data_IF_197581667158
#
_entry.id   IF_197581667158
#
_cell.length_a   1.000
_cell.length_b   1.000
_cell.length_c   1.000
_cell.angle_alpha   90.00
_cell.angle_beta   90.00
_cell.angle_gamma   90.00
#
_symmetry.space_group_name_H-M   'P 1'
#
loop_
_entity.id
_entity.type
_entity.pdbx_description
1 polymer ?
#
# COMPACT_ATOMS: atom_id res chain seq x y z
N UNK A 1 -32.52 48.21 -6.81
CA UNK A 1 -30.78 48.07 -7.27
C UNK A 1 -30.16 47.26 -6.20
N UNK A 2 -29.80 46.68 -5.65
CA UNK A 2 -29.38 45.55 -4.77
C UNK A 2 -28.50 44.71 -5.02
N UNK A 3 -27.06 45.19 -5.16
CA UNK A 3 -26.02 44.13 -5.40
C UNK A 3 -25.93 42.83 -4.52
N UNK A 4 -26.02 41.71 -4.75
CA UNK A 4 -26.11 40.53 -4.18
C UNK A 4 -24.89 40.14 -4.46
N UNK A 5 -23.55 40.18 -3.26
CA UNK A 5 -22.34 39.63 -3.77
C UNK A 5 -22.71 38.03 -3.76
N UNK A 6 -22.40 37.40 -4.90
CA UNK A 6 -22.66 35.89 -5.26
C UNK A 6 -20.96 35.44 -5.28
N UNK A 7 -20.75 35.16 -4.12
CA UNK A 7 -19.34 34.49 -3.71
C UNK A 7 -19.57 33.54 -2.53
N UNK A 8 -20.76 32.78 -2.68
CA UNK A 8 -20.51 31.82 -2.17
C UNK A 8 -20.78 30.60 -2.40
N UNK A 9 -20.29 29.61 -2.76
CA UNK A 9 -20.50 28.10 -3.25
C UNK A 9 -19.45 27.90 -4.36
N UNK A 10 -18.70 27.87 -4.87
CA UNK A 10 -17.46 26.98 -5.58
C UNK A 10 -16.73 26.13 -4.20
N UNK A 11 -17.01 24.74 -4.55
CA UNK A 11 -16.55 23.91 -3.05
C UNK A 11 -15.50 23.59 -3.91
N UNK A 12 -14.14 24.38 -3.30
CA UNK A 12 -12.54 23.94 -2.99
C UNK A 12 -12.76 22.10 -2.82
N UNK A 13 -12.67 21.26 -3.61
CA UNK A 13 -11.92 20.03 -3.50
C UNK A 13 -11.14 20.05 -2.62
N UNK A 14 -11.18 19.66 -1.00
CA UNK A 14 -9.75 20.14 -0.20
C UNK A 14 -9.30 18.70 -0.64
N UNK A 15 -8.15 18.43 -1.34
CA UNK A 15 -6.93 17.66 -1.63
C UNK A 15 -6.46 17.96 -0.35
N UNK A 16 -6.74 17.04 0.94
CA UNK A 16 -6.01 16.96 2.45
C UNK A 16 -4.40 16.81 1.87
N UNK A 17 -3.64 17.84 1.88
CA UNK A 17 -2.23 17.82 1.85
C UNK A 17 -1.28 16.84 3.30
N UNK A 18 -0.26 17.34 2.84
CA UNK A 18 0.76 17.41 4.32
C UNK A 18 0.16 18.24 5.24
N UNK A 19 0.88 18.50 6.94
CA UNK A 19 0.60 19.10 7.99
C UNK A 19 1.42 19.98 7.14
N UNK A 20 0.53 21.46 7.83
CA UNK A 20 1.60 22.71 7.73
C UNK A 20 3.03 22.78 8.61
N UNK A 21 3.26 21.90 9.58
CA UNK A 21 4.71 21.32 10.20
C UNK A 21 5.56 20.71 9.32
N UNK A 22 4.89 19.40 8.31
CA UNK A 22 5.65 18.94 7.41
C UNK A 22 6.09 19.92 6.49
N UNK A 23 4.69 20.67 5.46
CA UNK A 23 5.08 21.53 4.53
C UNK A 23 6.71 22.67 5.05
N UNK A 24 6.26 23.63 6.36
CA UNK A 24 7.74 24.28 7.11
C UNK A 24 8.53 23.59 6.88
N UNK A 25 8.95 22.55 7.29
CA UNK A 25 10.06 21.43 7.41
C UNK A 25 10.38 20.85 6.27
N UNK A 26 9.95 20.99 5.00
CA UNK A 26 10.56 20.60 3.59
C UNK A 26 10.88 21.37 3.44
N UNK A 27 10.28 23.12 3.59
CA UNK A 27 11.25 24.06 3.22
C UNK A 27 12.10 24.91 3.89
N UNK A 28 12.40 24.50 5.18
CA UNK A 28 13.42 25.35 5.97
C UNK A 28 14.37 24.68 5.74
N UNK A 29 14.52 23.58 5.24
CA UNK A 29 15.95 22.89 5.02
C UNK A 29 16.49 22.56 3.14
N UNK A 30 17.83 22.91 3.15
CA UNK A 30 18.05 22.54 1.80
C UNK A 30 18.11 21.02 1.57
N UNK A 31 18.64 20.37 2.50
CA UNK A 31 18.27 18.56 2.22
C UNK A 31 16.91 18.35 2.12
N UNK A 32 15.94 18.38 3.05
CA UNK A 32 14.63 17.68 2.86
C UNK A 32 13.94 19.04 1.33
N UNK A 33 14.11 19.73 1.03
CA UNK A 33 13.47 20.83 -0.25
C UNK A 33 13.97 19.67 -1.36
N UNK A 34 15.65 19.36 -1.24
CA UNK A 34 15.68 18.81 -2.59
C UNK A 34 16.05 17.73 -2.85
N UNK A 35 15.54 16.74 -1.68
CA UNK A 35 14.79 15.19 -1.54
C UNK A 35 13.29 14.96 -2.03
N UNK A 36 12.68 16.18 -1.59
CA UNK A 36 11.44 16.30 -1.92
C UNK A 36 10.99 16.94 -3.40
N UNK A 37 12.13 17.94 -3.96
CA UNK A 37 12.14 17.96 -5.31
C UNK A 37 12.56 17.05 -6.65
N UNK A 38 13.75 15.88 -5.89
CA UNK A 38 13.58 14.77 -6.04
C UNK A 38 12.61 14.33 -6.56
N UNK A 39 12.16 13.57 -5.78
CA UNK A 39 10.80 12.87 -5.67
C UNK A 39 9.99 13.27 -6.30
N UNK A 40 9.44 14.60 -6.32
CA UNK A 40 8.45 14.92 -7.27
C UNK A 40 9.00 15.23 -8.89
N UNK A 41 10.26 15.20 -8.90
CA UNK A 41 10.73 14.97 -10.51
C UNK A 41 10.49 13.71 -10.75
N UNK A 42 10.82 12.77 -10.38
CA UNK A 42 10.81 11.32 -10.57
C UNK A 42 9.43 11.26 -10.42
N UNK A 43 8.46 11.34 -9.77
CA UNK A 43 7.17 11.47 -9.96
C UNK A 43 6.54 11.92 -11.24
N UNK A 44 6.62 13.08 -11.17
CA UNK A 44 6.10 13.90 -12.85
C UNK A 44 6.58 13.11 -13.45
N UNK A 45 8.50 12.54 -14.01
CA UNK A 45 8.71 12.28 -14.65
C UNK A 45 7.60 10.31 -15.20
N UNK A 46 7.68 9.68 -14.45
CA UNK A 46 7.09 8.21 -13.85
C UNK A 46 5.57 9.02 -14.86
N UNK A 47 4.64 9.70 -13.89
CA UNK A 47 3.78 9.90 -15.13
C UNK A 47 3.05 9.92 -16.27
N UNK A 48 4.58 11.09 -16.46
CA UNK A 48 4.78 11.22 -17.95
C UNK A 48 5.12 10.07 -19.17
N UNK A 49 5.26 8.57 -18.86
CA UNK A 49 5.74 7.90 -19.09
C UNK A 49 7.40 8.03 -19.77
N UNK A 50 8.15 8.69 -19.23
CA UNK A 50 9.51 9.30 -19.88
C UNK A 50 10.18 8.12 -19.62
N UNK A 51 11.35 8.32 -20.06
CA UNK A 51 12.54 7.45 -20.26
C UNK A 51 13.32 7.92 -19.26
N UNK A 52 14.03 7.31 -18.30
CA UNK A 52 14.35 7.32 -16.57
C UNK A 52 16.18 8.17 -17.56
N UNK A 53 16.56 7.95 -18.48
CA UNK A 53 17.79 8.51 -18.99
C UNK A 53 17.57 9.84 -19.63
N UNK A 54 16.89 10.95 -19.07
CA UNK A 54 16.88 11.81 -18.84
C UNK A 54 18.40 12.83 -18.04
N UNK A 55 19.47 13.46 -19.24
CA UNK A 55 20.10 14.02 -18.10
C UNK A 55 19.84 15.28 -17.20
N UNK A 56 18.91 15.48 -17.00
CA UNK A 56 18.09 16.53 -16.38
C UNK A 56 17.99 16.07 -14.83
N UNK A 57 17.34 14.85 -14.83
CA UNK A 57 16.84 13.99 -13.89
C UNK A 57 18.05 13.24 -12.72
N UNK A 58 18.93 12.68 -13.86
CA UNK A 58 20.55 12.34 -13.29
C UNK A 58 21.12 13.71 -12.50
N UNK A 59 20.90 14.67 -13.50
CA UNK A 59 21.86 15.98 -12.28
C UNK A 59 20.61 15.97 -10.81
N UNK A 60 19.69 16.12 -10.90
CA UNK A 60 19.00 16.50 -9.95
C UNK A 60 19.40 15.32 -9.03
N UNK A 61 18.70 14.00 -9.74
CA UNK A 61 19.88 13.01 -8.24
C UNK A 61 20.59 13.34 -7.73
N UNK A 62 21.88 13.60 -8.58
CA UNK A 62 23.35 13.62 -8.13
C UNK A 62 23.49 14.49 -7.09
N UNK A 63 22.53 15.82 -7.15
CA UNK A 63 22.97 16.93 -6.47
C UNK A 63 22.02 16.79 -5.39
N UNK A 64 21.14 15.85 -5.27
CA UNK A 64 20.55 15.46 -4.19
C UNK A 64 21.53 14.70 -3.47
N UNK A 65 21.66 13.52 -4.03
CA UNK A 65 22.94 12.82 -3.16
C UNK A 65 24.11 13.45 -2.67
N UNK A 66 24.53 14.18 -3.13
CA UNK A 66 25.69 14.96 -2.80
C UNK A 66 25.11 15.71 -1.44
N UNK A 67 24.15 16.75 -1.66
CA UNK A 67 24.08 17.32 -0.11
C UNK A 67 23.55 16.46 0.66
N UNK A 68 22.83 15.35 0.45
CA UNK A 68 22.30 14.33 1.79
C UNK A 68 23.90 13.75 1.94
N UNK A 69 24.65 13.39 1.49
CA UNK A 69 26.15 12.76 1.81
C UNK A 69 26.85 13.71 3.16
N UNK A 70 26.35 14.62 2.78
CA UNK A 70 27.04 15.95 3.76
C UNK A 70 26.48 15.79 4.70
N UNK A 71 25.40 16.02 4.68
CA UNK A 71 24.46 15.81 6.09
C UNK A 71 24.93 14.60 6.74
N UNK A 72 25.15 13.45 6.25
CA UNK A 72 24.94 12.09 6.72
C UNK A 72 26.63 12.29 7.43
N UNK A 73 27.55 12.70 6.37
CA UNK A 73 29.03 12.95 7.34
C UNK A 73 29.12 13.78 8.61
N UNK A 74 27.70 14.86 8.25
CA UNK A 74 28.04 15.37 9.85
C UNK A 74 27.39 14.79 11.09
N UNK A 75 28.00 14.43 12.42
CA UNK A 75 27.59 13.88 13.52
C UNK A 75 26.30 14.46 14.28
N UNK A 76 26.10 15.89 14.01
CA UNK A 76 24.89 16.74 14.66
C UNK A 76 23.80 16.47 13.49
N UNK A 77 23.82 16.48 12.16
CA UNK A 77 22.89 16.08 11.45
C UNK A 77 22.72 15.01 10.97
N UNK A 78 23.20 13.91 11.06
CA UNK A 78 23.01 12.45 10.20
C UNK A 78 21.80 12.20 10.87
N UNK A 79 21.05 12.42 12.06
CA UNK A 79 20.04 11.55 12.09
C UNK A 79 18.73 12.96 12.62
N UNK A 80 19.11 13.91 12.37
CA UNK A 80 18.13 15.28 12.31
C UNK A 80 17.02 14.68 11.13
N UNK A 81 15.55 14.91 11.77
CA UNK A 81 14.53 15.14 11.08
C UNK A 81 14.36 15.21 9.92
N UNK A 82 15.10 16.35 9.17
CA UNK A 82 15.25 16.51 7.70
C UNK A 82 16.35 15.46 7.10
N UNK A 83 17.44 15.05 7.77
CA UNK A 83 18.18 14.41 6.95
C UNK A 83 16.91 12.76 6.88
N UNK A 84 16.55 12.40 7.75
CA UNK A 84 15.82 11.15 8.09
C UNK A 84 14.59 11.40 6.80
N UNK A 85 14.18 12.61 6.61
CA UNK A 85 13.26 12.72 5.77
C UNK A 85 12.99 12.33 4.06
N UNK A 86 14.62 13.27 3.99
CA UNK A 86 15.37 13.25 2.94
C UNK A 86 16.03 11.30 2.55
N UNK A 87 15.73 10.88 3.32
CA UNK A 87 16.35 9.66 3.13
C UNK A 87 14.96 8.44 2.66
N UNK A 88 13.70 9.35 2.99
CA UNK A 88 12.49 8.40 3.12
C UNK A 88 12.38 8.78 1.43
N UNK A 89 12.45 10.27 1.57
CA UNK A 89 12.34 10.73 -0.14
C UNK A 89 13.24 9.51 -1.31
N UNK A 90 14.33 9.84 -0.85
CA UNK A 90 15.32 8.55 -1.75
C UNK A 90 15.24 7.03 -1.39
N UNK A 91 14.34 7.01 -0.54
CA UNK A 91 13.59 5.05 -0.59
C UNK A 91 12.34 5.50 -1.35
N UNK A 92 11.73 6.24 -1.36
CA UNK A 92 10.62 6.55 -2.28
C UNK A 92 11.07 6.39 -3.89
N UNK A 93 11.48 7.32 -3.91
CA UNK A 93 12.59 7.25 -5.39
C UNK A 93 12.86 6.45 -5.95
N UNK A 94 14.03 5.21 -5.17
CA UNK A 94 14.49 3.81 -5.65
C UNK A 94 13.62 3.04 -5.39
N UNK A 95 12.31 3.33 -4.99
CA UNK A 95 11.05 2.16 -5.26
C UNK A 95 10.71 2.52 -6.80
N UNK A 96 10.34 3.84 -6.86
CA UNK A 96 10.04 4.01 -8.22
C UNK A 96 11.11 3.64 -9.62
N UNK A 97 12.22 3.83 -9.10
CA UNK A 97 13.61 3.64 -10.08
C UNK A 97 13.56 1.91 -9.95
N UNK A 98 12.99 1.34 -9.42
CA UNK A 98 13.04 -0.38 -9.56
C UNK A 98 14.34 -0.80 -9.16
N UNK A 99 15.05 0.21 -8.43
CA UNK A 99 16.29 -0.16 -8.13
C UNK A 99 16.36 -0.52 -6.36
N UNK A 100 16.72 -2.27 -6.39
CA UNK A 100 16.37 -3.24 -5.57
C UNK A 100 17.35 -3.09 -4.61
N UNK A 101 18.65 -2.88 -5.13
CA UNK A 101 19.86 -2.30 -4.43
C UNK A 101 19.79 -1.55 -3.46
N UNK A 102 19.49 -0.04 -4.02
CA UNK A 102 19.63 1.35 -3.76
C UNK A 102 18.44 1.00 -2.76
N UNK A 103 17.63 0.14 -3.04
CA UNK A 103 16.14 -0.07 -1.59
C UNK A 103 16.57 -0.49 -0.68
N UNK A 104 17.27 -1.12 -0.47
CA UNK A 104 17.95 -2.32 0.61
C UNK A 104 18.68 -1.49 1.34
N UNK A 105 19.69 -0.52 0.32
CA UNK A 105 20.57 0.50 1.44
C UNK A 105 19.78 1.64 2.20
N UNK A 106 18.87 2.29 1.39
CA UNK A 106 18.33 2.89 2.13
C UNK A 106 16.93 2.70 3.30
N UNK A 107 16.60 1.86 3.25
CA UNK A 107 15.70 0.75 4.29
C UNK A 107 16.16 0.35 5.69
N UNK A 108 17.61 0.36 5.27
CA UNK A 108 18.80 -0.01 6.84
C UNK A 108 19.42 1.61 7.49
N UNK A 109 19.98 2.05 6.37
CA UNK A 109 19.95 3.56 6.59
C UNK A 109 18.65 4.51 7.69
N UNK A 110 17.50 4.09 7.37
CA UNK A 110 16.22 4.54 8.03
C UNK A 110 16.08 4.29 9.42
N UNK A 111 16.56 3.01 9.47
CA UNK A 111 16.86 2.38 10.58
C UNK A 111 17.54 2.41 11.88
N UNK A 112 19.32 2.43 11.00
CA UNK A 112 20.12 3.01 11.78
C UNK A 112 20.07 4.38 12.08
N UNK A 113 19.26 5.53 11.45
CA UNK A 113 19.18 6.99 12.07
C UNK A 113 18.11 6.88 13.13
N UNK A 114 16.87 5.94 12.69
CA UNK A 114 15.77 5.48 14.00
C UNK A 114 16.36 5.40 15.29
N UNK A 115 17.14 4.34 15.51
CA UNK A 115 18.14 3.40 16.21
C UNK A 115 18.80 4.77 16.99
N UNK A 116 19.77 5.77 16.28
CA UNK A 116 20.28 6.96 16.71
C UNK A 116 19.80 7.91 17.37
N UNK A 117 19.05 8.33 17.02
CA UNK A 117 17.65 8.59 17.96
C UNK A 117 16.99 8.16 18.90
N UNK A 118 17.03 7.31 19.21
CA UNK A 118 16.73 6.04 20.14
C UNK A 118 15.23 5.61 19.73
N UNK A 119 14.79 5.57 19.06
CA UNK A 119 13.94 4.54 18.53
C UNK A 119 12.79 6.00 17.60
N UNK A 120 11.32 4.90 17.27
CA UNK A 120 10.49 5.70 16.47
C UNK A 120 9.88 6.97 17.46
N UNK A 121 9.57 7.25 18.73
CA UNK A 121 9.42 7.66 19.82
C UNK A 121 9.61 9.16 19.90
N UNK A 122 10.80 9.19 19.60
CA UNK A 122 11.93 10.31 19.51
C UNK A 122 11.93 11.21 18.09
N UNK A 123 11.10 11.15 17.09
CA UNK A 123 11.06 11.24 16.04
C UNK A 123 10.38 12.94 15.99
N UNK A 124 10.55 13.85 15.51
CA UNK A 124 10.35 15.11 15.44
C UNK A 124 8.68 15.03 14.65
N UNK A 125 8.50 16.55 15.04
CA UNK A 125 6.83 16.91 13.76
C UNK A 125 5.63 16.39 15.01
N UNK A 126 5.77 16.04 16.32
CA UNK A 126 4.50 15.17 16.77
C UNK A 126 4.33 14.43 16.19
N UNK A 127 5.38 12.91 15.60
CA UNK A 127 5.13 11.67 15.20
C UNK A 127 4.59 11.46 13.67
N UNK A 128 4.58 12.65 12.93
CA UNK A 128 4.37 12.76 11.68
C UNK A 128 6.03 11.65 10.82
N UNK A 129 6.60 12.05 11.58
CA UNK A 129 7.93 11.22 10.77
C UNK A 129 7.82 9.71 11.18
N UNK A 130 7.77 9.67 12.05
CA UNK A 130 7.49 8.35 12.67
C UNK A 130 5.98 7.78 11.72
N UNK A 131 4.97 8.13 11.77
CA UNK A 131 4.06 7.57 10.68
C UNK A 131 4.60 7.24 9.32
N UNK A 132 4.99 8.41 9.04
CA UNK A 132 5.31 8.33 7.33
C UNK A 132 6.35 7.42 7.12
N UNK A 133 7.62 7.11 8.01
CA UNK A 133 8.41 5.72 7.88
C UNK A 133 8.35 4.91 8.09
N UNK A 134 7.25 4.39 9.20
CA UNK A 134 6.62 3.52 9.16
C UNK A 134 5.70 3.07 8.08
N UNK A 135 4.88 3.47 7.65
CA UNK A 135 4.12 3.05 6.32
C UNK A 135 4.85 2.84 5.38
N UNK A 136 5.81 3.82 5.27
CA UNK A 136 6.66 3.82 4.20
C UNK A 136 7.76 1.95 3.66
N UNK A 137 8.41 2.00 5.51
CA UNK A 137 8.80 0.53 5.79
C UNK A 137 8.64 -0.54 5.62
N UNK A 138 7.00 -0.61 5.86
CA UNK A 138 6.09 -1.83 6.12
C UNK A 138 5.16 -1.87 4.66
N UNK A 139 5.19 -0.66 3.90
CA UNK A 139 4.49 -1.36 2.62
C UNK A 139 5.90 -1.64 1.65
N UNK A 140 6.99 -0.95 1.66
CA UNK A 140 8.17 -1.73 1.43
C UNK A 140 8.38 -3.03 1.69
N UNK A 141 8.25 -3.65 3.09
CA UNK A 141 8.67 -5.11 3.37
C UNK A 141 7.21 -5.99 2.63
N UNK A 142 6.08 -5.76 2.45
CA UNK A 142 5.24 -5.88 1.67
C UNK A 142 4.80 -6.36 0.42
N UNK A 143 5.81 -5.15 -0.73
CA UNK A 143 6.19 -5.22 -1.72
C UNK A 143 7.26 -6.00 -1.59
N UNK A 144 8.23 -6.13 -1.22
CA UNK A 144 9.15 -7.16 -1.22
C UNK A 144 9.16 -8.40 -0.65
N UNK A 145 7.85 -8.87 -0.03
CA UNK A 145 7.52 -9.54 0.25
C UNK A 145 8.73 -10.50 1.90
N UNK A 146 9.10 -9.34 1.99
CA UNK A 146 9.94 -9.43 3.15
C UNK A 146 9.22 -9.06 4.80
N UNK A 147 10.81 -9.37 6.15
CA UNK A 147 9.63 -9.10 6.80
C UNK A 147 10.61 -8.01 7.57
N UNK A 148 9.63 -6.65 8.64
CA UNK A 148 10.52 -5.77 8.80
C UNK A 148 10.90 -5.67 10.36
N UNK A 149 11.36 -5.32 10.92
CA UNK A 149 11.77 -5.12 12.38
C UNK A 149 10.96 -5.22 13.18
N UNK A 150 11.28 -5.49 14.59
CA UNK A 150 9.82 -5.64 15.50
C UNK A 150 9.68 -3.93 15.90
N UNK A 151 10.67 -3.08 16.12
CA UNK A 151 10.47 -1.34 16.29
C UNK A 151 9.16 -1.21 15.33
N UNK A 152 9.15 -1.53 14.44
CA UNK A 152 7.96 -0.88 13.44
C UNK A 152 6.58 -1.67 13.83
N UNK A 153 6.99 -2.92 13.82
CA UNK A 153 5.72 -3.48 14.10
C UNK A 153 5.08 -2.99 15.46
N UNK A 154 5.75 -2.73 16.34
CA UNK A 154 5.15 -2.41 17.62
C UNK A 154 4.70 -1.18 17.76
N UNK A 155 5.26 -0.02 16.77
CA UNK A 155 5.21 1.36 16.81
C UNK A 155 3.59 1.45 15.67
N UNK A 156 3.77 0.70 14.83
CA UNK A 156 2.11 0.32 14.16
C UNK A 156 0.62 -0.07 14.71
N UNK A 157 1.60 -0.95 15.77
CA UNK A 157 0.27 -1.58 16.98
C UNK A 157 0.10 -0.62 18.07
N UNK A 158 0.47 0.30 18.29
CA UNK A 158 0.37 1.56 19.16
C UNK A 158 -0.72 2.48 18.47
N UNK A 159 -0.66 3.17 17.06
CA UNK A 159 -2.11 3.25 16.51
C UNK A 159 -3.58 2.33 17.02
N UNK A 160 -3.87 3.64 17.44
CA UNK A 160 -5.95 3.35 17.87
C UNK A 160 -6.40 2.27 16.57
N UNK A 161 -6.90 1.50 16.76
CA UNK A 161 -7.30 0.46 15.96
C UNK A 161 -8.62 0.86 15.97
N UNK A 162 -8.94 1.57 16.85
CA UNK A 162 -11.07 2.02 17.37
C UNK A 162 -11.49 2.55 16.46
N UNK A 163 -12.83 2.61 16.40
CA UNK A 163 -13.74 3.46 15.00
C UNK A 163 -13.50 4.98 15.58
N UNK A 164 -13.13 6.28 14.76
CA UNK A 164 -12.89 7.57 15.04
C UNK A 164 -14.62 7.62 15.71
N UNK A 165 -14.92 8.57 16.45
CA UNK A 165 -16.29 8.66 17.25
C UNK A 165 -16.60 9.62 15.88
N UNK A 166 -16.33 9.78 15.04
CA UNK A 166 -16.50 10.53 13.62
C UNK A 166 -16.57 9.37 12.90
N UNK A 167 -17.60 8.28 12.48
CA UNK A 167 -17.29 7.37 12.04
C UNK A 167 -17.50 7.42 10.21
N UNK A 168 -17.70 8.95 9.83
CA UNK A 168 -17.98 9.40 8.50
C UNK A 168 -16.72 9.31 7.65
N UNK A 169 -15.82 8.96 7.89
CA UNK A 169 -14.32 8.94 7.05
C UNK A 169 -13.70 7.65 7.55
N UNK A 170 -13.96 6.50 7.58
CA UNK A 170 -13.02 5.47 7.55
C UNK A 170 -12.50 5.04 6.21
N UNK A 171 -11.11 4.93 6.08
CA UNK A 171 -10.53 4.11 4.85
C UNK A 171 -10.57 2.57 4.22
N UNK A 172 -11.65 2.06 4.82
CA UNK A 172 -12.54 0.54 4.56
C UNK A 172 -11.70 -0.13 3.57
N UNK A 173 -11.58 -1.52 3.55
CA UNK A 173 -11.01 -2.57 2.79
C UNK A 173 -11.11 -3.89 3.09
N UNK A 174 -10.83 -4.75 2.23
CA UNK A 174 -10.60 -6.17 2.57
C UNK A 174 -9.81 -6.29 3.75
N UNK A 175 -8.46 -5.41 4.21
CA UNK A 175 -7.61 -5.52 5.08
C UNK A 175 -8.01 -4.88 6.50
N UNK A 176 -9.18 -4.03 6.45
CA UNK A 176 -9.53 -2.96 7.28
C UNK A 176 -10.70 -2.49 7.41
N UNK A 177 -11.36 -3.08 8.08
CA UNK A 177 -13.24 -3.01 8.23
C UNK A 177 -13.79 -2.63 10.03
N UNK A 178 -13.38 -2.01 10.93
CA UNK A 178 -13.97 -1.67 12.24
C UNK A 178 -15.11 -2.15 12.64
N UNK A 179 -15.84 -1.61 11.40
CA UNK A 179 -17.13 -1.74 11.98
C UNK A 179 -18.32 -3.12 11.77
N UNK A 180 -17.59 -4.26 11.26
CA UNK A 180 -17.98 -5.76 10.52
C UNK A 180 -18.57 -5.66 9.77
N UNK A 181 -18.85 -4.20 8.71
CA UNK A 181 -19.55 -4.08 7.51
C UNK A 181 -19.31 -2.88 6.67
N UNK A 182 -18.92 -2.35 5.40
CA UNK A 182 -18.58 -1.17 5.14
C UNK A 182 -19.89 -0.34 5.33
N UNK A 183 -19.60 0.75 5.46
CA UNK A 183 -20.18 1.82 5.85
C UNK A 183 -20.05 2.76 5.16
N UNK A 184 -18.99 3.59 5.04
CA UNK A 184 -18.39 4.48 4.34
C UNK A 184 -18.31 4.41 2.34
N UNK A 185 -17.96 3.00 2.21
CA UNK A 185 -17.77 3.37 0.51
C UNK A 185 -19.75 2.23 0.36
N UNK A 186 -20.60 1.99 0.65
CA UNK A 186 -21.50 1.55 0.50
C UNK A 186 -22.17 1.88 -0.72
N UNK A 187 -22.02 3.60 -0.92
CA UNK A 187 -22.60 3.98 -1.53
C UNK A 187 -21.68 4.94 -2.98
N UNK A 188 -20.36 4.82 -2.55
CA UNK A 188 -19.41 4.98 -3.56
C UNK A 188 -19.24 3.99 -4.56
N UNK A 189 -19.54 2.58 -4.71
CA UNK A 189 -19.06 1.62 -5.36
C UNK A 189 -20.25 0.88 -5.75
N UNK A 190 -20.43 -0.26 -7.11
CA UNK A 190 -21.29 -0.51 -6.87
C UNK A 190 -21.49 -1.89 -6.97
N UNK A 191 -22.69 -2.51 -6.66
CA UNK A 191 -23.18 -3.82 -5.61
C UNK A 191 -22.48 -5.47 -6.54
N UNK A 192 -21.56 -4.61 -7.45
CA UNK A 192 -20.76 -6.09 -7.92
C UNK A 192 -19.48 -5.92 -7.21
N UNK A 193 -19.05 -4.81 -6.97
CA UNK A 193 -17.76 -4.48 -6.33
C UNK A 193 -17.97 -4.49 -4.57
N UNK A 194 -18.93 -4.20 -4.50
CA UNK A 194 -19.26 -4.47 -2.94
C UNK A 194 -18.98 -5.87 -2.80
N UNK A 195 -19.49 -6.45 -3.60
CA UNK A 195 -19.75 -7.76 -3.32
C UNK A 195 -18.10 -8.76 -3.53
N UNK A 196 -17.34 -8.06 -4.06
CA UNK A 196 -15.87 -8.55 -4.25
C UNK A 196 -15.52 -8.15 -3.26
N UNK A 197 -15.60 -7.34 -2.29
CA UNK A 197 -14.76 -6.63 -0.99
C UNK A 197 -15.24 -7.60 0.14
N UNK A 198 -16.64 -7.93 -0.20
CA UNK A 198 -17.04 -8.33 1.18
C UNK A 198 -16.54 -9.52 1.36
N UNK A 199 -16.46 -10.54 0.40
CA UNK A 199 -15.55 -11.40 -0.45
C UNK A 199 -14.17 -11.89 0.20
N UNK A 200 -13.47 -10.57 -0.31
CA UNK A 200 -11.97 -11.07 0.22
C UNK A 200 -11.87 -10.07 1.65
N UNK A 201 -12.73 -9.53 2.27
CA UNK A 201 -12.36 -9.40 3.87
C UNK A 201 -12.90 -10.75 4.22
N UNK A 202 -14.11 -11.38 4.42
CA UNK A 202 -14.31 -12.63 4.91
C UNK A 202 -13.28 -13.95 4.53
N UNK A 203 -12.29 -13.69 3.50
CA UNK A 203 -11.22 -14.68 3.20
C UNK A 203 -10.04 -14.39 3.84
N UNK A 204 -9.78 -12.90 3.82
CA UNK A 204 -9.05 -12.79 5.16
C UNK A 204 -9.28 -13.03 6.61
N UNK A 205 -10.25 -12.83 6.86
CA UNK A 205 -10.73 -13.18 8.66
C UNK A 205 -10.60 -14.46 8.61
N UNK A 206 -11.14 -15.27 7.68
CA UNK A 206 -10.93 -16.66 7.66
C UNK A 206 -9.85 -17.63 7.56
N UNK A 207 -9.05 -17.22 6.58
CA UNK A 207 -7.40 -17.50 6.56
C UNK A 207 -6.83 -17.36 8.04
N UNK A 208 -7.03 -15.67 8.45
CA UNK A 208 -6.22 -15.76 9.62
C UNK A 208 -6.31 -16.05 10.62
N UNK A 209 -7.79 -16.56 11.24
CA UNK A 209 -8.73 -17.05 11.90
C UNK A 209 -7.33 -18.45 12.30
N UNK A 210 -7.75 -19.59 10.95
CA UNK A 210 -7.58 -21.08 10.55
C UNK A 210 -6.28 -20.65 10.90
N UNK A 211 -5.12 -20.13 10.87
CA UNK A 211 -3.75 -20.49 10.61
C UNK A 211 -3.10 -20.07 12.08
N UNK A 212 -3.92 -19.13 12.62
CA UNK A 212 -3.92 -18.59 14.10
C UNK A 212 -4.06 -19.93 15.16
N UNK A 213 -5.12 -20.70 14.75
CA UNK A 213 -5.50 -22.18 15.49
C UNK A 213 -4.34 -23.11 14.93
N UNK A 214 -3.62 -23.20 14.03
CA UNK A 214 -2.90 -24.01 13.45
C UNK A 214 -1.69 -23.90 14.30
N UNK A 215 -1.64 -22.73 14.78
CA UNK A 215 0.16 -22.13 15.43
C UNK A 215 -0.94 -22.85 17.33
N UNK A 216 -1.20 -22.27 17.69
CA UNK A 216 -1.49 -22.90 18.84
C UNK A 216 -2.08 -24.46 19.12
N UNK A 217 -1.92 -25.22 18.29
CA UNK A 217 -2.12 -26.81 18.67
C UNK A 217 -1.01 -26.90 19.66
N UNK A 218 0.06 -26.59 19.58
CA UNK A 218 1.78 -26.67 20.28
C UNK A 218 0.84 -26.77 21.59
N UNK A 219 -0.16 -25.90 22.01
CA UNK A 219 -0.51 -25.95 23.37
C UNK A 219 -1.52 -26.85 24.54
N UNK A 220 -1.38 -27.61 25.13
CA UNK A 220 -2.19 -28.38 25.99
C UNK A 220 -3.55 -28.48 25.89
N UNK A 221 -4.21 -29.85 25.20
CA UNK A 221 -5.64 -29.84 24.60
C UNK A 221 -6.73 -29.91 26.22
N UNK A 222 -6.29 -29.65 27.39
CA UNK A 222 -7.11 -29.82 28.48
C UNK A 222 -8.34 -28.70 28.78
N UNK A 223 -8.20 -27.58 27.94
CA UNK A 223 -9.71 -26.21 28.36
C UNK A 223 -10.32 -25.77 27.23
N UNK A 224 -11.02 -26.23 25.98
CA UNK A 224 -11.49 -25.28 25.40
C UNK A 224 -13.14 -26.65 25.13
N UNK A 225 -13.70 -27.00 26.15
CA UNK A 225 -15.23 -27.01 25.92
C UNK A 225 -15.85 -25.81 25.51
N UNK A 226 -16.67 -25.77 24.48
CA UNK A 226 -17.08 -24.55 23.66
C UNK A 226 -17.67 -24.32 22.57
N UNK A 227 -18.59 -25.47 22.08
CA UNK A 227 -19.60 -25.31 21.16
C UNK A 227 -19.73 -24.74 19.97
N UNK A 228 -19.48 -25.44 18.80
CA UNK A 228 -19.49 -24.77 17.58
C UNK A 228 -18.73 -25.52 16.67
N UNK A 229 -19.03 -26.12 15.02
CA UNK A 229 -18.30 -26.92 14.41
C UNK A 229 -17.24 -26.18 13.87
N UNK A 230 -16.02 -26.34 14.42
CA UNK A 230 -14.74 -25.75 13.86
C UNK A 230 -14.58 -25.60 12.51
N UNK A 231 -14.45 -24.38 12.06
CA UNK A 231 -14.17 -24.05 10.73
C UNK A 231 -12.61 -24.66 10.55
N UNK A 232 -12.39 -26.21 9.53
CA UNK A 232 -11.41 -26.49 9.29
C UNK A 232 -10.22 -25.93 8.39
N UNK A 233 -9.19 -25.88 8.19
CA UNK A 233 -8.49 -25.60 7.39
C UNK A 233 -9.04 -26.17 5.96
N UNK A 234 -9.80 -27.81 6.04
CA UNK A 234 -10.29 -28.29 5.08
C UNK A 234 -11.39 -27.47 4.29
N UNK A 235 -12.14 -27.21 5.24
CA UNK A 235 -13.71 -25.99 5.04
C UNK A 235 -13.28 -24.51 4.29
N UNK A 236 -11.92 -24.00 5.04
CA UNK A 236 -10.99 -23.06 4.58
C UNK A 236 -11.14 -23.25 2.91
N UNK A 237 -10.31 -24.60 2.66
CA UNK A 237 -10.01 -24.64 1.49
C UNK A 237 -10.71 -24.85 0.34
N UNK A 238 -11.62 -25.62 0.88
CA UNK A 238 -13.60 -26.04 0.06
C UNK A 238 -14.02 -24.59 -0.26
N UNK A 239 -14.42 -23.83 0.09
CA UNK A 239 -14.56 -22.39 0.50
C UNK A 239 -14.01 -21.13 0.02
N UNK A 240 -12.35 -21.22 -0.02
CA UNK A 240 -11.68 -20.51 -0.76
C UNK A 240 -11.51 -21.13 -2.41
N UNK A 241 -11.95 -21.99 -2.58
CA UNK A 241 -11.45 -22.57 -3.84
C UNK A 241 -12.88 -22.17 -4.69
N UNK A 242 -14.10 -22.28 -3.64
CA UNK A 242 -15.73 -21.92 -4.25
C UNK A 242 -15.33 -20.31 -4.61
N UNK A 243 -14.99 -19.52 -3.94
CA UNK A 243 -14.99 -18.16 -4.35
C UNK A 243 -13.41 -17.62 -5.28
N UNK A 244 -13.01 -18.65 -5.25
CA UNK A 244 -11.48 -18.43 -6.53
C UNK A 244 -12.76 -18.38 -7.69
N UNK A 245 -13.35 -19.50 -7.69
CA UNK A 245 -13.90 -19.87 -9.05
C UNK A 245 -15.30 -18.53 -9.14
N UNK A 246 -15.86 -18.45 -8.24
CA UNK A 246 -16.89 -17.15 -8.55
C UNK A 246 -16.32 -15.77 -9.00
N UNK A 247 -15.10 -15.70 -8.46
CA UNK A 247 -14.32 -14.27 -8.70
C UNK A 247 -13.75 -14.28 -10.19
N UNK A 248 -13.06 -15.95 -10.24
CA UNK A 248 -12.71 -16.03 -11.94
C UNK A 248 -14.13 -15.40 -13.24
N UNK A 249 -15.02 -16.13 -12.38
CA UNK A 249 -16.54 -15.99 -13.45
C UNK A 249 -16.96 -14.87 -13.57
N UNK A 250 -16.56 -13.68 -12.90
CA UNK A 250 -17.04 -12.67 -12.81
C UNK A 250 -16.99 -11.93 -14.02
N UNK A 251 -17.65 -11.27 -14.93
CA UNK A 251 -17.42 -10.73 -16.31
C UNK A 251 -16.23 -9.13 -15.76
N UNK A 252 -15.12 -9.22 -16.86
CA UNK A 252 -14.42 -8.05 -16.91
C UNK A 252 -15.57 -6.82 -17.48
N UNK A 253 -14.43 -5.65 -17.18
CA UNK A 253 -15.17 -4.38 -17.41
C UNK A 253 -15.12 -4.43 -18.84
N UNK A 254 -13.74 -5.13 -19.56
CA UNK A 254 -13.74 -4.84 -20.71
C UNK A 254 -14.72 -5.40 -21.79
N UNK A 255 -16.07 -6.02 -21.16
CA UNK A 255 -17.21 -7.11 -21.96
C UNK A 255 -17.90 -6.07 -22.02
N UNK A 256 -18.52 -5.82 -23.38
CA UNK A 256 -19.28 -4.95 -23.81
C UNK A 256 -20.69 -5.29 -23.48
N UNK A 257 -21.78 -3.92 -23.13
CA UNK A 257 -22.99 -4.71 -23.08
C UNK A 257 -23.37 -5.27 -21.07
N UNK A 258 -22.46 -5.11 -20.75
CA UNK A 258 -22.69 -5.85 -19.02
C UNK A 258 -22.96 -4.68 -18.48
N UNK A 259 -23.46 -4.92 -17.08
CA UNK A 259 -23.89 -3.66 -15.93
C UNK A 259 -22.26 -3.32 -15.76
N UNK A 260 -21.39 -3.44 -15.76
CA UNK A 260 -20.10 -3.27 -15.15
C UNK A 260 -18.87 -3.03 -16.43
N UNK A 261 -19.59 -2.71 -17.68
CA UNK A 261 -18.70 -2.43 -18.99
C UNK A 261 -18.05 -0.86 -18.25
N UNK A 262 -16.96 -0.90 -19.06
CA UNK A 262 -16.20 0.56 -18.47
C UNK A 262 -15.82 1.23 -17.14
N UNK A 263 -16.34 -0.04 -16.14
CA UNK A 263 -16.04 0.03 -14.93
C UNK A 263 -14.74 -0.32 -14.39
N UNK A 264 -13.70 0.78 -14.30
CA UNK A 264 -12.25 0.43 -14.38
C UNK A 264 -12.06 0.09 -12.98
N UNK A 265 -12.77 0.81 -11.82
CA UNK A 265 -12.41 0.52 -10.74
C UNK A 265 -12.89 -0.61 -9.84
N UNK A 266 -14.07 -1.34 -10.60
CA UNK A 266 -14.17 -2.57 -10.32
C UNK A 266 -13.36 -3.62 -10.91
N UNK A 267 -13.02 -3.38 -12.04
CA UNK A 267 -11.76 -4.14 -12.56
C UNK A 267 -10.57 -4.35 -12.11
N UNK A 268 -10.08 -3.42 -11.05
CA UNK A 268 -8.99 -3.14 -11.14
C UNK A 268 -9.54 -3.80 -9.38
N UNK A 269 -10.53 -4.22 -8.90
CA UNK A 269 -10.51 -4.68 -7.26
C UNK A 269 -10.64 -5.78 -7.91
N UNK A 270 -11.48 -6.58 -9.16
CA UNK A 270 -11.74 -7.94 -9.21
C UNK A 270 -10.30 -8.46 -9.62
N UNK A 271 -9.47 -7.85 -10.58
CA UNK A 271 -8.13 -8.33 -10.71
C UNK A 271 -7.09 -8.29 -9.62
N UNK A 272 -7.04 -7.84 -8.80
CA UNK A 272 -6.79 -7.70 -7.59
C UNK A 272 -7.45 -8.73 -6.70
N UNK A 273 -8.61 -8.96 -6.68
CA UNK A 273 -9.41 -10.34 -5.50
C UNK A 273 -8.74 -11.78 -6.48
N UNK A 274 -8.58 -11.95 -7.53
CA UNK A 274 -8.19 -13.06 -8.64
C UNK A 274 -6.86 -13.22 -8.01
N UNK A 275 -5.68 -12.28 -7.46
CA UNK A 275 -4.42 -12.90 -7.51
C UNK A 275 -4.46 -13.06 -6.04
N UNK A 276 -5.05 -12.05 -5.02
CA UNK A 276 -5.04 -12.30 -3.52
C UNK A 276 -5.75 -13.80 -3.01
N UNK A 277 -6.42 -14.64 -3.75
CA UNK A 277 -7.66 -15.19 -3.54
C UNK A 277 -6.89 -16.57 -4.16
N UNK A 278 -5.61 -16.25 -5.03
CA UNK A 278 -5.10 -17.17 -5.69
C UNK A 278 -3.84 -17.57 -4.77
N UNK A 279 -3.25 -16.49 -4.41
CA UNK A 279 -2.40 -16.72 -2.80
C UNK A 279 -2.68 -17.49 -2.18
N UNK A 280 -3.67 -16.89 -1.23
CA UNK A 280 -4.29 -17.41 -0.08
C UNK A 280 -4.97 -18.85 -0.13
N UNK A 281 -5.65 -19.14 -1.23
CA UNK A 281 -5.85 -20.73 -1.66
C UNK A 281 -4.55 -21.44 -1.26
N UNK A 282 -3.42 -21.22 -2.62
CA UNK A 282 -2.64 -21.80 -2.52
C UNK A 282 -1.39 -21.62 -1.94
N UNK A 283 -1.86 -20.91 -0.51
CA UNK A 283 -0.64 -20.60 0.19
C UNK A 283 0.81 -20.23 -0.36
N UNK A 284 0.52 -19.64 -1.21
CA UNK A 284 1.86 -18.90 -1.93
C UNK A 284 2.43 -17.13 -1.81
N UNK A 285 2.92 -16.54 -2.08
CA UNK A 285 3.78 -15.61 -2.16
C UNK A 285 3.04 -14.63 -3.11
N UNK A 286 2.73 -12.99 -3.43
CA UNK A 286 1.89 -12.46 -4.88
C UNK A 286 2.59 -12.67 -5.70
N UNK A 287 3.70 -12.30 -5.70
CA UNK A 287 4.59 -12.13 -6.71
C UNK A 287 4.28 -13.62 -7.56
N UNK A 288 4.51 -14.98 -6.52
CA UNK A 288 4.08 -16.50 -7.52
C UNK A 288 2.41 -16.60 -7.79
N UNK A 289 1.26 -15.85 -7.40
CA UNK A 289 0.10 -16.05 -7.47
C UNK A 289 -0.33 -15.42 -8.90
N UNK A 290 0.49 -14.44 -8.95
CA UNK A 290 0.30 -13.73 -10.38
C UNK A 290 0.55 -14.72 -11.96
N UNK A 291 1.66 -15.44 -11.57
CA UNK A 291 2.25 -16.02 -12.58
C UNK A 291 1.48 -17.43 -12.70
N UNK A 292 0.76 -18.22 -11.82
CA UNK A 292 0.20 -19.37 -11.75
C UNK A 292 -0.89 -19.52 -12.68
N UNK A 293 -1.60 -18.30 -12.54
CA UNK A 293 -3.24 -17.98 -13.04
C UNK A 293 -3.22 -18.45 -14.70
N UNK A 294 -3.93 -19.17 -15.06
CA UNK A 294 -3.63 -20.10 -16.75
C UNK A 294 -3.52 -19.01 -17.33
N UNK A 295 -3.82 -17.63 -17.80
CA UNK A 295 -4.56 -16.62 -18.80
C UNK A 295 -3.25 -16.22 -19.25
N UNK A 296 -3.23 -16.13 -20.74
CA UNK A 296 -2.17 -15.60 -21.40
C UNK A 296 -1.80 -14.42 -21.23
N UNK A 297 -2.07 -13.32 -20.46
CA UNK A 297 -2.00 -12.40 -19.77
C UNK A 297 -1.58 -12.36 -18.61
N UNK A 298 -0.66 -11.94 -17.78
CA UNK A 298 -0.56 -12.09 -16.60
C UNK A 298 -1.76 -10.37 -15.89
N UNK A 299 -1.99 -11.40 -14.74
CA UNK A 299 -3.23 -10.11 -14.41
C UNK A 299 -2.19 -8.90 -13.37
N UNK A 300 -1.28 -9.36 -13.49
CA UNK A 300 -0.77 -7.80 -13.14
C UNK A 300 -0.62 -6.41 -14.25
N UNK A 301 0.12 -6.89 -15.11
CA UNK A 301 -0.21 -6.79 -16.51
C UNK A 301 -1.89 -5.84 -16.72
N UNK A 302 -2.70 -6.61 -16.50
CA UNK A 302 -4.09 -6.39 -16.66
C UNK A 302 -4.61 -5.44 -15.73
N UNK A 303 -4.06 -5.30 -14.50
CA UNK A 303 -4.33 -4.75 -13.13
C UNK A 303 -3.76 -3.11 -13.69
N UNK A 304 -2.77 -3.18 -14.03
CA UNK A 304 -2.35 -2.02 -14.99
C UNK A 304 -3.34 -1.21 -15.52
N UNK A 305 -3.63 -1.89 -16.75
CA UNK A 305 -4.31 -1.04 -17.89
C UNK A 305 -5.38 -0.73 -17.59
N UNK A 306 -6.35 -1.94 -16.36
CA UNK A 306 -7.68 -1.39 -15.80
C UNK A 306 -6.77 0.12 -14.65
N UNK A 307 -5.75 0.04 -14.05
CA UNK A 307 -5.64 1.12 -13.32
C UNK A 307 -5.48 2.41 -13.58
N UNK A 308 -4.45 2.13 -15.20
CA UNK A 308 -4.40 3.60 -15.64
C UNK A 308 -5.55 4.22 -16.80
N UNK A 309 -7.06 3.40 -16.45
CA UNK A 309 -8.10 3.80 -17.20
C UNK A 309 -9.07 3.69 -16.01
N UNK A 310 -8.67 4.29 -15.11
CA UNK A 310 -9.53 4.79 -13.60
C UNK A 310 -8.92 6.16 -13.35
N UNK A 311 -10.34 6.86 -13.19
CA UNK A 311 -10.13 8.53 -12.69
C UNK A 311 -9.27 8.63 -11.11
N UNK A 312 -8.90 9.67 -11.34
CA UNK A 312 -8.16 10.07 -9.93
C UNK A 312 -9.85 10.05 -8.63
N UNK A 313 -10.49 10.79 -9.37
CA UNK A 313 -11.81 11.00 -8.58
C UNK A 313 -12.16 9.61 -7.77
N UNK A 314 -12.82 8.67 -9.03
CA UNK A 314 -12.99 7.29 -8.54
C UNK A 314 -12.03 6.90 -7.03
N UNK A 315 -10.91 6.71 -7.14
CA UNK A 315 -9.72 6.30 -6.03
C UNK A 315 -9.85 7.37 -4.51
N UNK A 316 -10.32 8.20 -4.86
CA UNK A 316 -10.23 9.75 -3.97
C UNK A 316 -11.27 9.23 -3.04
N UNK A 317 -12.56 8.07 -3.46
CA UNK A 317 -13.80 7.66 -2.33
C UNK A 317 -13.23 6.55 -1.77
N UNK A 318 -12.03 5.96 -2.56
CA UNK A 318 -11.93 4.47 -2.26
C UNK A 318 -10.58 4.78 -1.13
N UNK A 319 -9.60 5.22 -0.44
CA UNK A 319 -8.47 5.23 -0.22
C UNK A 319 -8.00 3.70 -0.09
N UNK A 320 -9.28 3.61 1.12
CA UNK A 320 -8.76 2.32 1.46
C UNK A 320 -8.39 0.86 0.56
N UNK A 321 -9.43 0.73 -0.08
CA UNK A 321 -9.22 -0.12 -0.82
C UNK A 321 -8.16 0.19 -1.97
N UNK A 322 -7.84 1.22 -2.77
CA UNK A 322 -6.75 1.79 -3.37
C UNK A 322 -5.66 1.29 -2.74
N UNK A 323 -4.97 1.90 -1.55
CA UNK A 323 -4.02 0.78 -0.78
C UNK A 323 -4.11 -0.91 -0.51
N UNK A 324 -4.73 -1.55 -0.41
CA UNK A 324 -4.86 -2.66 -0.62
C UNK A 324 -4.48 -2.99 -2.51
N UNK A 325 -5.52 -2.81 -3.15
CA UNK A 325 -4.66 -2.72 -4.68
C UNK A 325 -3.67 -2.72 -4.96
N UNK A 326 -2.84 -1.68 -4.43
CA UNK A 326 -1.81 -1.47 -4.44
C UNK A 326 -0.43 -2.35 -4.01
N UNK A 327 -0.92 -2.75 -2.54
CA UNK A 327 -0.39 -3.54 -1.85
C UNK A 327 0.16 -5.09 -2.67
N UNK A 328 -1.11 -5.69 -3.27
CA UNK A 328 -1.27 -6.29 -4.09
C UNK A 328 -0.61 -6.99 -5.36
N UNK A 329 -1.19 -5.73 -6.05
CA UNK A 329 -0.56 -5.56 -7.43
C UNK A 329 0.90 -5.24 -7.60
N UNK A 330 1.49 -4.04 -6.64
CA UNK A 330 3.13 -3.95 -6.33
C UNK A 330 3.71 -5.27 -6.32
N UNK A 331 3.14 -5.78 -5.39
CA UNK A 331 3.91 -7.52 -4.55
C UNK A 331 4.20 -8.39 -5.65
N UNK A 332 2.51 -8.25 -6.93
CA UNK A 332 2.37 -9.81 -7.62
C UNK A 332 3.20 -8.99 -9.49
N UNK A 333 3.80 -7.92 -9.60
CA UNK A 333 4.22 -7.24 -10.48
C UNK A 333 5.60 -7.31 -10.59
N UNK A 334 6.19 -7.48 -9.10
CA UNK A 334 7.93 -7.88 -8.73
C UNK A 334 8.19 -8.98 -9.95
N UNK A 335 7.73 -10.35 -9.58
CA UNK A 335 8.49 -11.24 -10.81
C UNK A 335 7.89 -11.25 -12.05
N UNK A 336 6.61 -10.32 -12.83
CA UNK A 336 6.32 -10.60 -13.82
C UNK A 336 7.26 -9.52 -14.39
N UNK A 337 8.32 -8.53 -14.33
CA UNK A 337 9.63 -8.52 -15.20
C UNK A 337 10.36 -9.30 -15.40
N UNK A 338 10.75 -10.24 -16.69
CA UNK A 338 11.57 -10.79 -17.12
C UNK A 338 13.09 -9.87 -17.09
N UNK A 339 14.16 -10.39 -16.57
CA UNK A 339 14.87 -9.55 -16.42
C UNK A 339 15.73 -9.06 -17.82
N UNK A 340 14.82 -9.42 -18.83
CA UNK A 340 15.55 -9.38 -20.37
C UNK A 340 15.68 -7.13 -20.18
N UNK A 341 17.02 -7.13 -19.98
CA UNK A 341 17.16 -6.16 -20.34
C UNK A 341 16.99 -5.28 -21.74
N UNK A 342 15.96 -4.66 -21.56
CA UNK A 342 15.19 -3.56 -22.59
C UNK A 342 14.06 -3.80 -22.38
N UNK A 343 12.81 -4.76 -21.94
CA UNK A 343 11.92 -3.91 -21.61
C UNK A 343 11.09 -2.76 -20.52
N UNK A 344 10.86 -2.01 -21.42
CA UNK A 344 11.04 -0.84 -20.02
C UNK A 344 9.20 -0.53 -19.36
N UNK A 345 8.80 -1.74 -20.18
CA UNK A 345 7.09 -1.67 -19.67
C UNK A 345 6.52 -2.16 -18.50
N UNK A 346 7.64 -3.00 -18.04
CA UNK A 346 7.79 -3.75 -16.90
C UNK A 346 7.44 -3.40 -15.32
N UNK A 347 8.92 -2.24 -15.72
CA UNK A 347 9.22 -1.56 -14.26
C UNK A 347 8.12 -0.27 -14.16
N UNK A 348 7.57 0.21 -14.95
CA UNK A 348 6.52 0.87 -15.37
C UNK A 348 5.20 1.09 -14.48
N UNK A 349 4.96 -0.71 -14.43
CA UNK A 349 3.94 -0.99 -13.44
C UNK A 349 4.19 -0.46 -11.80
N UNK A 350 5.25 -1.04 -11.70
CA UNK A 350 5.40 -1.17 -10.33
C UNK A 350 5.13 -0.04 -9.68
N UNK A 351 6.04 0.73 -10.34
CA UNK A 351 6.19 2.62 -9.83
C UNK A 351 5.36 2.69 -9.92
N UNK A 352 4.24 3.02 -10.55
CA UNK A 352 2.81 3.44 -10.71
C UNK A 352 2.15 3.35 -9.55
N UNK A 353 2.26 1.31 -9.06
CA UNK A 353 1.52 0.94 -8.03
C UNK A 353 1.93 1.62 -6.51
N UNK A 354 3.74 1.19 -6.46
CA UNK A 354 4.08 2.12 -5.45
C UNK A 354 4.37 3.78 -5.47
N UNK A 355 4.08 4.22 -6.05
CA UNK A 355 3.52 5.73 -6.31
C UNK A 355 2.50 5.95 -5.68
N UNK A 356 1.08 5.61 -5.99
CA UNK A 356 0.16 5.23 -5.55
C UNK A 356 -0.33 5.32 -3.85
N UNK A 357 0.27 3.89 -3.20
CA UNK A 357 0.32 3.67 -2.51
C UNK A 357 1.24 4.54 -1.05
N UNK A 358 2.39 5.02 -1.75
CA UNK A 358 2.68 6.08 -1.43
C UNK A 358 2.37 7.74 -0.64
N UNK A 359 1.18 7.68 -2.11
CA UNK A 359 0.45 8.86 -2.05
C UNK A 359 -0.51 8.64 -1.35
N UNK A 360 -1.31 7.73 -0.98
CA UNK A 360 -2.11 7.02 0.31
C UNK A 360 -2.06 6.79 1.14
N UNK A 361 -0.77 6.47 1.80
CA UNK A 361 -0.46 6.49 3.42
C UNK A 361 0.64 8.05 3.83
N UNK A 362 0.43 8.63 2.90
CA UNK A 362 1.11 10.02 3.08
C UNK A 362 -0.13 10.84 3.38
N UNK A 363 -1.67 10.37 2.72
CA UNK A 363 -2.31 12.01 2.89
C UNK A 363 -3.77 10.91 4.12
N UNK A 364 -3.29 9.27 4.49
CA UNK A 364 -4.05 9.50 5.76
C UNK A 364 -3.48 9.71 6.51
N UNK A 365 -2.53 10.62 6.87
CA UNK A 365 -1.99 10.64 8.34
C UNK A 365 -2.83 11.49 8.72
N UNK A 366 -3.73 12.85 7.58
CA UNK A 366 -5.32 13.94 8.25
C UNK A 366 -6.15 12.94 8.98
N UNK A 367 -6.58 11.83 8.09
CA UNK A 367 -8.16 11.20 8.70
C UNK A 367 -8.05 10.08 8.90
N UNK A 368 -7.37 9.15 8.79
CA UNK A 368 -6.95 7.94 8.39
C UNK A 368 -5.59 6.79 9.03
N UNK A 369 -5.00 7.18 10.09
CA UNK A 369 -3.63 6.72 10.37
C UNK A 369 -3.91 4.88 11.37
N UNK A 370 -5.02 5.14 11.94
CA UNK A 370 -5.08 3.46 12.36
C UNK A 370 -5.90 2.86 11.23
N UNK A 371 -6.54 3.27 10.16
CA UNK A 371 -7.13 2.59 9.05
C UNK A 371 -5.72 1.99 8.17
N UNK A 372 -5.17 2.97 7.34
CA UNK A 372 -3.85 2.18 6.81
C UNK A 372 -2.94 1.73 8.30
N UNK A 373 -2.29 1.88 9.14
CA UNK A 373 -1.34 1.28 10.01
C UNK A 373 -2.29 -0.17 9.96
N UNK A 374 -3.41 -0.46 10.18
CA UNK A 374 -4.13 -1.74 10.41
C UNK A 374 -4.17 -2.30 9.53
N UNK A 375 -4.74 -1.75 7.86
CA UNK A 375 -4.33 -2.57 6.54
C UNK A 375 -3.17 -3.29 6.20
N UNK A 376 -1.88 -2.17 6.90
CA UNK A 376 -0.51 -2.91 6.17
C UNK A 376 -0.48 -3.80 7.63
N UNK A 377 -0.63 -3.94 8.71
CA UNK A 377 -0.34 -4.93 9.81
C UNK A 377 -1.03 -6.22 9.25
N UNK A 378 -2.52 -6.00 8.99
CA UNK A 378 -3.40 -7.29 8.47
C UNK A 378 -2.54 -8.21 7.20
N UNK A 379 -2.27 -7.09 6.23
CA UNK A 379 -1.33 -7.66 5.07
C UNK A 379 0.21 -8.36 5.31
N UNK A 380 0.77 -7.92 6.71
CA UNK A 380 2.10 -8.36 6.86
C UNK A 380 1.83 -9.91 7.72
N UNK A 381 0.62 -9.77 8.28
CA UNK A 381 -0.22 -10.72 8.82
C UNK A 381 -0.41 -12.05 7.89
N UNK A 382 -0.92 -12.00 6.69
CA UNK A 382 -1.34 -12.78 5.81
C UNK A 382 0.42 -13.04 5.25
N UNK A 383 1.26 -12.14 4.66
CA UNK A 383 2.07 -12.74 4.33
C UNK A 383 3.05 -13.51 5.13
N UNK A 384 3.24 -13.46 6.63
CA UNK A 384 3.43 -13.88 7.22
C UNK A 384 3.48 -15.09 6.73
N UNK A 385 2.11 -16.10 6.33
CA UNK A 385 1.26 -17.13 6.78
C UNK A 385 1.73 -17.96 5.34
N UNK A 386 1.69 -16.81 4.05
CA UNK A 386 2.10 -17.21 2.90
C UNK A 386 3.63 -17.60 2.52
N UNK A 387 4.67 -17.26 3.59
CA UNK A 387 5.90 -17.56 3.80
C UNK A 387 6.37 -19.15 4.44
N UNK A 388 5.27 -19.04 5.58
CA UNK A 388 5.62 -20.15 6.69
C UNK A 388 5.59 -21.91 5.47
N UNK A 389 5.31 -21.56 4.77
CA UNK A 389 4.92 -23.14 3.71
C UNK A 389 6.21 -23.56 3.01
N UNK A 390 7.13 -22.36 2.83
CA UNK A 390 8.89 -22.45 2.18
C UNK A 390 9.65 -23.46 3.49
N UNK A 391 9.77 -23.91 4.34
CA UNK A 391 10.12 -24.90 4.44
C UNK A 391 10.20 -26.20 5.08
#
# INVERSE_FOLDING_TARGET
MTVIDDETAIGTSEMVGFSHSWVTTLVSHPVSLQSAICAAAIDIHTRNGNEMDDLSLSEIMASTLKIVTTHLANPAAQAADETIIAIVQLLTTSMLCGDSGTLEVHARGIEQMVQLRGGLVHLGLEGEVAFVITGKVLFYHIVSESQPSSAYLGFARSYTMDIPADATLIAESPLYFPGGKYTTIIWSVSGHTLDILSDMRNLTEAFLKVTDEDHEVGSDPATKDGMGPKFTRTDFQIWAAKLYVRTLCRPSATVAGTAISNDWTYECIRLTAIIYTTALLHRIPFSIASTITTDVRNFAHSLLDAFLKTDDVSWSKLPGCLLWVCLVGSAAARVAAPKVQGCVADHSILNWLMLMAGRTIVMAKSRHEGSVMGALLTMLGVQRYLRSHRQ
#
